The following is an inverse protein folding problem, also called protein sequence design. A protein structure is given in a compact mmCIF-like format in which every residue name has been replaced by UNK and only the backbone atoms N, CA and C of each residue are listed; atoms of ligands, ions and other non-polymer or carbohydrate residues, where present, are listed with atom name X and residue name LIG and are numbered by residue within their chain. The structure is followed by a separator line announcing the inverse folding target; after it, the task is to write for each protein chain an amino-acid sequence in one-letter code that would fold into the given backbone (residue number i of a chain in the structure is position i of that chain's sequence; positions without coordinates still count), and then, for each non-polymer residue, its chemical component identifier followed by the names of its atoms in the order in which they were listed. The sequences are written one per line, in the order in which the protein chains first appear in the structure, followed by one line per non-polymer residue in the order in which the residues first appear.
data_IF_437514526524
#
_entry.id   IF_437514526524
#
_cell.length_a   1.000
_cell.length_b   1.000
_cell.length_c   1.000
_cell.angle_alpha   90.00
_cell.angle_beta   90.00
_cell.angle_gamma   90.00
#
_symmetry.space_group_name_H-M   'P 1'
#
loop_
_entity.id
_entity.type
_entity.pdbx_description
1 polymer ?
#
# COMPACT_ATOMS: atom_id res chain seq x y z
N UNK A 1 14.73 12.41 -5.61
CA UNK A 1 14.01 12.95 -4.81
C UNK A 1 13.40 12.00 -4.50
N UNK A 2 13.07 11.86 -3.08
CA UNK A 2 12.32 10.53 -2.09
C UNK A 2 10.71 11.34 -1.98
N UNK A 3 10.43 10.34 -1.08
CA UNK A 3 9.07 10.64 -0.48
C UNK A 3 8.39 9.48 -0.33
N UNK A 4 6.59 9.96 -0.14
CA UNK A 4 5.89 8.58 0.38
C UNK A 4 4.32 9.29 -0.80
N UNK A 5 4.01 8.01 -1.20
CA UNK A 5 2.30 7.83 -1.82
C UNK A 5 1.70 7.25 -1.12
N UNK A 6 0.56 7.72 -0.79
CA UNK A 6 -0.35 7.57 0.45
C UNK A 6 -2.06 7.42 -0.50
N UNK A 7 -2.49 6.52 -0.56
CA UNK A 7 -4.20 6.26 -0.61
C UNK A 7 -4.75 5.77 0.48
N UNK A 8 -4.67 5.69 1.48
CA UNK A 8 -5.51 5.35 3.13
C UNK A 8 -7.15 4.97 2.97
N UNK A 9 -7.04 3.74 3.85
CA UNK A 9 -8.68 3.78 4.02
C UNK A 9 -9.16 4.93 4.70
N UNK A 10 -10.77 5.34 4.41
CA UNK A 10 -11.13 6.36 5.38
C UNK A 10 -12.40 6.08 6.27
N UNK A 11 -11.83 5.85 7.46
CA UNK A 11 -12.70 6.37 8.96
C UNK A 11 -13.91 6.45 8.47
N UNK A 12 -14.29 7.79 7.58
CA UNK A 12 -15.35 8.55 7.53
C UNK A 12 -15.82 7.94 6.40
N UNK A 13 -15.71 7.28 5.55
CA UNK A 13 -16.47 6.38 4.49
C UNK A 13 -15.91 4.42 4.88
N UNK A 14 -16.51 4.01 5.93
CA UNK A 14 -15.95 2.63 6.18
C UNK A 14 -16.78 1.26 5.39
N UNK A 15 -17.67 1.22 4.66
CA UNK A 15 -17.95 0.05 3.91
C UNK A 15 -16.62 0.71 2.35
N UNK A 16 -16.50 2.24 2.15
CA UNK A 16 -15.93 2.06 0.88
C UNK A 16 -14.25 1.52 1.17
N UNK A 17 -13.99 0.63 0.42
CA UNK A 17 -12.74 -0.40 0.43
C UNK A 17 -12.04 0.69 -0.89
N UNK A 18 -10.41 0.68 -0.23
CA UNK A 18 -9.11 1.26 -0.81
C UNK A 18 -9.60 1.43 -2.52
N UNK A 19 -8.37 2.59 -2.69
CA UNK A 19 -9.16 3.51 -3.94
C UNK A 19 -8.26 1.82 -5.18
N UNK A 20 -7.04 1.47 -4.61
CA UNK A 20 -6.37 0.73 -5.62
C UNK A 20 -6.68 -0.67 -5.63
N UNK A 21 -6.37 -1.57 -6.78
CA UNK A 21 -6.34 -2.57 -6.79
C UNK A 21 -5.48 -3.71 -6.72
N UNK A 22 -5.25 -4.70 -5.44
CA UNK A 22 -4.33 -5.86 -5.32
C UNK A 22 -3.25 -5.92 -6.61
N UNK A 23 -4.08 -7.04 -7.15
CA UNK A 23 -3.50 -7.48 -8.56
C UNK A 23 -2.47 -7.07 -9.23
N UNK A 24 -3.09 -5.37 -9.29
CA UNK A 24 -2.58 -4.42 -11.40
C UNK A 24 -2.30 -3.41 -10.71
N UNK A 25 -2.31 -2.90 -9.88
CA UNK A 25 -1.98 -1.53 -9.51
C UNK A 25 -1.01 -1.83 -8.21
N UNK A 26 -1.65 -2.19 -6.71
CA UNK A 26 -0.61 -2.35 -5.72
C UNK A 26 0.37 -2.89 -5.87
N UNK A 27 0.53 -4.58 -6.47
CA UNK A 27 1.65 -5.54 -6.21
C UNK A 27 2.65 -4.85 -6.91
N UNK A 28 2.06 -4.45 -8.38
CA UNK A 28 3.29 -4.31 -9.55
C UNK A 28 4.26 -2.98 -8.99
N UNK A 29 3.42 -2.17 -8.33
CA UNK A 29 4.67 -0.75 -7.56
C UNK A 29 5.20 -1.50 -6.45
N UNK A 30 4.41 -1.98 -5.90
CA UNK A 30 4.80 -2.45 -4.33
C UNK A 30 6.44 -3.43 -4.90
N UNK A 31 6.65 -4.19 -6.14
CA UNK A 31 7.56 -4.79 -6.18
C UNK A 31 8.78 -3.90 -6.76
N UNK A 32 8.40 -2.67 -7.73
CA UNK A 32 9.32 -2.24 -7.70
C UNK A 32 10.00 -1.33 -6.95
N UNK A 33 8.96 -1.00 -5.92
CA UNK A 33 9.35 0.25 -5.12
C UNK A 33 10.68 -0.58 -3.84
N UNK A 34 10.17 -1.59 -3.47
CA UNK A 34 10.93 -3.02 -2.39
C UNK A 34 12.31 -2.81 -3.45
N UNK A 35 12.27 -3.06 -4.66
CA UNK A 35 13.37 -3.48 -5.30
C UNK A 35 14.50 -2.33 -5.67
N UNK A 36 13.91 -1.38 -5.14
CA UNK A 36 14.03 0.08 -5.07
C UNK A 36 14.75 0.26 -3.30
N UNK A 37 14.56 -0.21 -2.85
CA UNK A 37 14.94 -0.02 -1.20
C UNK A 37 14.12 0.42 -0.73
N UNK A 38 12.79 0.86 -1.35
CA UNK A 38 11.77 1.30 -0.47
C UNK A 38 10.58 0.55 0.18
N UNK A 39 9.54 0.70 0.83
CA UNK A 39 8.38 0.24 1.47
C UNK A 39 7.16 0.11 0.57
N UNK A 40 6.50 -0.99 0.67
CA UNK A 40 4.97 -0.63 0.29
C UNK A 40 3.97 -1.60 1.71
N UNK A 41 3.04 -1.09 2.42
CA UNK A 41 2.41 -1.93 2.83
C UNK A 41 0.87 -1.03 2.73
N UNK A 42 -0.63 -1.93 3.24
CA UNK A 42 -1.67 -1.07 3.35
C UNK A 42 -1.57 -1.00 4.80
N UNK A 43 -0.68 -0.23 5.79
CA UNK A 43 -1.10 0.45 6.85
C UNK A 43 -0.79 -0.76 7.98
N UNK A 44 -0.66 -1.80 7.87
CA UNK A 44 -0.65 -2.98 8.50
C UNK A 44 0.34 -4.49 8.34
N UNK A 45 0.12 -4.56 7.16
CA UNK A 45 0.95 -5.29 6.02
C UNK A 45 1.55 -5.56 5.01
N UNK A 46 2.54 -6.18 4.93
CA UNK A 46 3.42 -5.74 3.57
C UNK A 46 2.28 -6.04 2.29
N UNK A 47 2.31 -5.39 1.13
CA UNK A 47 1.67 -5.29 -0.12
C UNK A 47 2.08 -6.58 -0.42
N UNK A 48 2.77 -7.12 -0.65
CA UNK A 48 3.24 -8.23 -1.74
C UNK A 48 3.32 -9.60 -0.43
N UNK A 49 2.67 -9.52 0.35
CA UNK A 49 2.76 -10.65 1.28
C UNK A 49 0.92 -11.36 1.81
N UNK A 50 -0.11 -9.78 0.97
CA UNK A 50 -1.49 -10.26 1.01
C UNK A 50 -1.69 -11.22 -0.28
N UNK A 51 -2.60 -12.08 -0.01
CA UNK A 51 -3.03 -12.88 -1.00
C UNK A 51 -4.43 -12.48 -0.96
N UNK A 52 -4.27 -12.21 -2.55
CA UNK A 52 -5.75 -11.74 -3.11
C UNK A 52 -7.05 -12.66 -2.83
N UNK A 53 -7.61 -12.32 -2.26
CA UNK A 53 -9.20 -13.09 -2.49
C UNK A 53 -10.13 -12.93 -3.66
N UNK A 54 -9.79 -11.95 -4.44
CA UNK A 54 -10.59 -11.75 -5.52
C UNK A 54 -9.75 -10.56 -6.32
N UNK A 55 -10.34 -11.39 -8.09
CA UNK A 55 -9.78 -10.42 -9.23
C UNK A 55 -9.42 -8.85 -8.84
N UNK A 56 -10.81 -8.36 -8.82
CA UNK A 56 -10.89 -6.73 -8.25
C UNK A 56 -10.88 -6.41 -6.97
N UNK A 57 -10.13 -7.24 -6.13
CA UNK A 57 -9.69 -6.46 -4.55
C UNK A 57 -9.23 -5.43 -4.48
N UNK A 58 -9.68 -4.19 -4.13
CA UNK A 58 -8.96 -3.17 -3.64
C UNK A 58 -8.42 -2.82 -2.50
N UNK A 59 -7.64 -2.19 -2.15
CA UNK A 59 -6.01 -2.47 -0.80
C UNK A 59 -5.80 -0.30 -0.32
N UNK A 60 -6.21 -0.73 0.51
CA UNK A 60 -5.18 0.98 0.91
C UNK A 60 -3.68 0.66 0.74
N UNK A 61 -2.53 1.78 0.48
CA UNK A 61 -1.34 1.35 0.05
C UNK A 61 -0.85 2.55 0.73
N UNK A 62 0.43 2.88 0.74
CA UNK A 62 1.17 3.81 1.68
C UNK A 62 2.80 2.81 1.22
N UNK A 63 3.02 4.19 0.58
CA UNK A 63 4.68 3.45 -0.75
C UNK A 63 5.58 4.31 -0.42
N UNK A 64 6.77 3.75 -0.84
CA UNK A 64 8.14 5.00 -0.62
C UNK A 64 9.00 4.95 -0.11
N UNK A 65 10.05 6.36 0.15
CA UNK A 65 11.15 5.55 0.62
C UNK A 65 10.89 5.35 2.27
N UNK A 66 11.70 4.14 2.83
CA UNK A 66 11.40 3.14 3.82
C UNK A 66 11.49 3.98 5.07
N UNK A 67 11.91 4.86 5.20
CA UNK A 67 11.90 5.87 6.74
C UNK A 67 10.27 6.68 6.59
N UNK A 68 10.27 7.09 5.84
CA UNK A 68 8.86 7.48 5.29
C UNK A 68 7.84 6.75 5.63
N UNK A 69 7.95 5.68 5.05
CA UNK A 69 6.83 4.35 5.20
C UNK A 69 6.33 3.94 6.64
N UNK A 70 7.19 3.64 7.46
CA UNK A 70 7.89 3.54 8.80
C UNK A 70 7.08 4.69 9.40
N UNK A 71 7.49 5.70 9.57
CA UNK A 71 6.71 7.26 10.40
C UNK A 71 5.43 7.17 10.45
N UNK A 72 4.71 6.78 9.19
CA UNK A 72 3.10 6.55 8.73
C UNK A 72 2.52 5.49 9.25
N UNK A 73 3.37 4.55 9.24
CA UNK A 73 2.66 3.13 9.58
C UNK A 73 2.95 2.40 11.23
N UNK A 74 3.82 3.07 11.93
CA UNK A 74 3.63 2.74 13.35
C UNK A 74 2.92 3.22 14.02
N UNK A 75 1.64 3.48 13.39
CA UNK A 75 0.54 3.92 14.38
C UNK A 75 -0.84 3.04 14.85
#
# INVERSE_FOLDING_TARGET
RGGIFMYPWDAREPDKPGKLRLLYEANPMALIVERAGGKATDGKTAILDLQPAKLHQRVPVVLGSANEVDLVSAG
#
